data_IF_771352497417
#
_entry.id   IF_771352497417
#
_cell.length_a   1.000
_cell.length_b   1.000
_cell.length_c   1.000
_cell.angle_alpha   90.00
_cell.angle_beta   90.00
_cell.angle_gamma   90.00
#
_symmetry.space_group_name_H-M   'P 1'
#
loop_
_entity.id
_entity.type
_entity.pdbx_description
1 polymer ?
#
# COMPACT_ATOMS: atom_id res chain seq x y z
N UNK A 1 -68.41 5.19 -23.81
CA UNK A 1 -66.77 4.50 -24.13
C UNK A 1 -66.31 4.92 -23.75
N UNK A 2 -65.60 4.38 -22.93
CA UNK A 2 -64.66 4.80 -21.88
C UNK A 2 -63.32 4.51 -22.47
N UNK A 3 -62.45 5.26 -23.10
CA UNK A 3 -61.06 4.76 -23.35
C UNK A 3 -60.06 5.43 -22.04
N UNK A 4 -59.42 3.85 -21.59
CA UNK A 4 -58.55 4.06 -20.35
C UNK A 4 -57.17 4.07 -21.03
N UNK A 5 -56.68 4.85 -21.00
CA UNK A 5 -54.86 5.24 -21.37
C UNK A 5 -54.40 4.93 -20.38
N UNK A 6 -53.72 3.84 -20.19
CA UNK A 6 -52.81 3.07 -19.20
C UNK A 6 -50.84 3.93 -19.52
N UNK A 7 -51.34 5.00 -18.54
CA UNK A 7 -49.55 5.55 -18.29
C UNK A 7 -48.93 4.56 -17.67
N UNK A 8 -47.95 3.80 -18.55
CA UNK A 8 -46.95 3.17 -18.06
C UNK A 8 -45.63 4.22 -17.93
N UNK A 9 -45.86 4.09 -16.07
CA UNK A 9 -44.36 5.10 -15.73
C UNK A 9 -43.47 3.84 -15.65
N UNK A 10 -42.19 3.81 -16.77
CA UNK A 10 -41.19 3.37 -16.66
C UNK A 10 -39.99 3.86 -15.63
N UNK A 11 -39.45 3.52 -14.57
CA UNK A 11 -39.28 3.68 -13.34
C UNK A 11 -38.22 3.15 -13.48
N UNK A 12 -37.22 4.00 -14.05
CA UNK A 12 -35.40 3.49 -14.50
C UNK A 12 -34.66 3.46 -13.04
N UNK A 13 -34.82 2.62 -12.54
CA UNK A 13 -33.47 2.94 -11.76
C UNK A 13 -32.33 2.69 -12.16
N UNK A 14 -31.92 4.09 -11.90
CA UNK A 14 -29.91 3.95 -11.39
C UNK A 14 -29.65 3.67 -10.76
N UNK A 15 -28.94 2.27 -11.06
CA UNK A 15 -28.28 1.76 -10.38
C UNK A 15 -27.01 2.64 -9.97
N UNK A 16 -26.16 3.30 -9.22
CA UNK A 16 -25.10 3.97 -9.01
C UNK A 16 -24.47 3.05 -8.92
N UNK A 17 -23.93 2.13 -9.95
CA UNK A 17 -22.76 0.98 -8.91
C UNK A 17 -21.52 1.73 -8.63
N UNK A 18 -21.30 1.48 -7.19
CA UNK A 18 -20.41 1.85 -6.48
C UNK A 18 -18.85 0.86 -7.15
N UNK A 19 -18.69 1.38 -8.27
CA UNK A 19 -17.11 0.30 -8.56
C UNK A 19 -16.28 0.23 -7.62
N UNK A 20 -15.84 -0.57 -7.14
CA UNK A 20 -14.89 -1.04 -6.32
C UNK A 20 -13.20 -1.39 -6.98
N UNK A 21 -13.19 -0.34 -8.34
CA UNK A 21 -12.44 -1.18 -9.29
C UNK A 21 -11.11 -0.19 -8.79
N UNK A 22 -9.64 -0.34 -8.63
CA UNK A 22 -8.87 0.35 -8.14
C UNK A 22 -9.23 1.49 -9.03
N UNK A 23 -8.44 2.72 -8.63
CA UNK A 23 -8.22 3.81 -9.34
C UNK A 23 -7.04 4.13 -9.86
N UNK A 24 -7.19 5.02 -10.73
CA UNK A 24 -5.92 4.38 -11.90
C UNK A 24 -4.51 5.31 -10.67
N UNK A 25 -3.64 4.58 -10.95
CA UNK A 25 -2.41 4.73 -10.08
C UNK A 25 -1.81 5.58 -10.22
N UNK A 26 -1.39 6.88 -9.15
CA UNK A 26 -0.65 8.00 -9.65
C UNK A 26 0.98 7.65 -10.17
N UNK A 27 0.87 8.31 -10.64
CA UNK A 27 2.67 9.13 -11.04
C UNK A 27 3.47 8.72 -9.86
N UNK A 28 4.33 7.16 -10.84
CA UNK A 28 5.06 7.26 -10.06
C UNK A 28 6.65 8.35 -9.23
N UNK A 29 6.43 7.81 -8.28
CA UNK A 29 7.21 9.61 -7.13
C UNK A 29 8.35 8.80 -6.82
N UNK A 30 9.75 8.82 -7.91
CA UNK A 30 10.97 8.97 -7.32
C UNK A 30 11.65 10.00 -6.43
N UNK A 31 12.74 9.47 -5.57
CA UNK A 31 13.75 10.41 -5.62
C UNK A 31 14.62 10.57 -6.35
N UNK A 32 15.20 11.95 -7.14
CA UNK A 32 15.92 12.06 -8.16
C UNK A 32 17.35 11.67 -7.67
N UNK A 33 17.76 11.37 -6.28
CA UNK A 33 19.34 11.31 -5.57
C UNK A 33 19.58 9.96 -5.82
N UNK A 34 18.59 8.63 -6.41
CA UNK A 34 19.22 7.61 -6.86
C UNK A 34 18.93 7.13 -8.09
N UNK A 35 19.30 5.83 -8.27
CA UNK A 35 19.13 5.20 -9.60
C UNK A 35 18.30 4.07 -9.51
N UNK A 36 17.57 4.22 -11.01
CA UNK A 36 16.23 3.49 -11.16
C UNK A 36 16.83 1.88 -11.01
N UNK A 37 16.17 1.51 -10.58
CA UNK A 37 16.93 -0.26 -10.26
C UNK A 37 16.00 -1.17 -11.02
N UNK A 38 16.45 -2.15 -11.40
CA UNK A 38 15.98 -3.15 -12.58
C UNK A 38 14.23 -3.35 -12.18
N UNK A 39 13.09 -4.05 -12.86
CA UNK A 39 12.43 -4.48 -12.03
C UNK A 39 12.26 -6.22 -11.34
N UNK A 40 11.57 -5.99 -10.20
CA UNK A 40 12.15 -6.73 -9.37
C UNK A 40 10.84 -6.67 -8.45
N UNK A 41 10.00 -7.80 -7.71
CA UNK A 41 9.14 -7.85 -6.12
C UNK A 41 9.59 -6.34 -5.50
N UNK A 42 8.91 -5.50 -4.74
CA UNK A 42 9.13 -4.41 -4.13
C UNK A 42 8.16 -4.04 -3.04
N UNK A 43 8.74 -3.25 -1.82
CA UNK A 43 8.26 -3.27 -0.42
C UNK A 43 8.30 -1.51 -0.15
N UNK A 44 7.69 -1.10 0.35
CA UNK A 44 8.34 0.19 1.02
C UNK A 44 8.08 -0.01 2.70
N UNK A 45 9.09 1.13 3.16
CA UNK A 45 9.56 1.26 4.53
C UNK A 45 8.98 2.79 4.62
N UNK A 46 7.58 2.74 5.48
CA UNK A 46 7.01 4.29 5.82
C UNK A 46 7.26 4.18 7.32
N UNK A 47 8.10 5.30 7.42
CA UNK A 47 8.10 5.75 9.01
C UNK A 47 7.27 7.07 9.39
N UNK A 48 6.21 7.41 9.99
CA UNK A 48 5.64 8.04 10.57
C UNK A 48 6.12 8.17 12.02
N UNK A 49 6.43 9.73 12.13
CA UNK A 49 7.52 9.77 13.52
C UNK A 49 8.18 8.66 13.97
N UNK A 50 7.83 7.69 15.01
CA UNK A 50 9.14 6.52 15.41
C UNK A 50 8.11 5.73 15.48
N UNK A 51 6.90 5.15 14.40
CA UNK A 51 6.14 4.30 13.85
C UNK A 51 6.32 3.91 12.33
N UNK A 52 6.07 2.22 11.71
CA UNK A 52 6.09 2.22 10.82
C UNK A 52 5.06 1.46 10.55
N UNK A 53 4.52 2.40 9.02
CA UNK A 53 3.03 1.72 8.62
C UNK A 53 3.47 0.86 8.07
N UNK A 54 2.19 -0.32 8.62
CA UNK A 54 2.25 -1.73 8.59
C UNK A 54 0.93 -1.87 7.71
N UNK A 55 0.41 -2.95 7.53
CA UNK A 55 -0.31 -3.39 6.57
C UNK A 55 -0.96 -4.92 7.55
N UNK A 56 -2.36 -5.77 7.64
CA UNK A 56 -2.49 -6.96 7.89
C UNK A 56 -3.54 -7.27 6.16
N UNK A 57 -3.17 -8.15 5.78
CA UNK A 57 -3.75 -9.03 4.83
C UNK A 57 -4.78 -10.39 5.68
N UNK A 58 -5.90 -10.63 4.60
CA UNK A 58 -7.08 -11.42 5.33
C UNK A 58 -6.88 -12.66 4.96
N UNK A 59 -5.69 -13.03 3.79
CA UNK A 59 -4.89 -14.24 3.49
C UNK A 59 -3.77 -14.99 5.09
N UNK A 60 -3.36 -13.67 5.27
CA UNK A 60 -1.72 -13.71 6.05
C UNK A 60 -1.98 -13.94 7.38
N UNK A 61 -0.83 -14.46 8.35
CA UNK A 61 -0.83 -14.47 9.82
C UNK A 61 0.06 -13.16 10.01
N UNK A 62 -0.50 -12.24 10.80
CA UNK A 62 0.73 -11.10 11.19
C UNK A 62 0.99 -10.08 10.26
N UNK A 63 1.87 -8.79 10.93
CA UNK A 63 2.00 -7.57 9.98
C UNK A 63 2.87 -7.90 8.67
N UNK A 64 2.42 -7.24 7.36
CA UNK A 64 3.38 -7.00 6.53
C UNK A 64 3.64 -5.78 5.98
N UNK A 65 4.30 -5.48 4.78
CA UNK A 65 4.41 -4.13 4.35
C UNK A 65 4.52 -3.64 3.30
N UNK A 66 3.33 -2.96 2.75
CA UNK A 66 3.26 -2.43 1.45
C UNK A 66 4.11 -3.21 0.29
N UNK A 67 3.21 -4.56 -0.49
CA UNK A 67 4.77 -5.01 -0.95
C UNK A 67 3.59 -5.73 -2.64
N UNK A 68 4.92 -5.34 -3.24
CA UNK A 68 3.74 -5.80 -4.97
C UNK A 68 4.90 -7.06 -5.76
N UNK A 69 4.30 -8.03 -6.39
CA UNK A 69 5.51 -8.51 -7.03
C UNK A 69 5.85 -7.99 -8.38
N UNK A 70 6.85 -8.76 -8.62
CA UNK A 70 7.42 -7.80 -10.03
C UNK A 70 6.54 -7.40 -11.24
N UNK A 71 6.56 -6.48 -11.69
CA UNK A 71 5.60 -6.31 -12.92
C UNK A 71 7.08 -6.34 -14.12
N UNK A 72 6.35 -6.31 -15.26
CA UNK A 72 7.27 -6.22 -16.38
C UNK A 72 7.57 -4.94 -17.06
N UNK A 73 8.44 -4.51 -17.67
CA UNK A 73 8.93 -3.23 -17.86
C UNK A 73 8.71 -1.73 -16.74
N UNK A 74 8.24 -2.37 -15.59
CA UNK A 74 8.31 -1.15 -14.29
C UNK A 74 9.70 -1.70 -13.03
N UNK A 75 10.26 -0.13 -13.13
CA UNK A 75 11.19 -0.33 -11.86
C UNK A 75 11.00 -0.87 -10.33
N UNK A 76 11.71 -1.60 -9.50
CA UNK A 76 11.59 -1.46 -8.07
C UNK A 76 11.08 -0.55 -7.76
N UNK A 77 11.26 0.15 -7.84
CA UNK A 77 11.18 1.97 -7.05
C UNK A 77 9.33 1.82 -7.21
N UNK A 78 9.23 1.81 -8.53
CA UNK A 78 7.90 2.32 -9.09
C UNK A 78 6.82 0.76 -8.68
N UNK A 79 7.13 -0.14 -8.49
CA UNK A 79 6.44 -1.61 -7.95
C UNK A 79 6.49 -1.05 -6.47
N UNK A 80 7.58 -0.68 -5.93
CA UNK A 80 7.19 -0.52 -4.48
C UNK A 80 6.39 1.06 -4.13
N UNK A 81 5.67 1.94 -4.77
CA UNK A 81 5.33 3.20 -5.03
C UNK A 81 3.86 2.69 -5.01
N UNK A 82 3.66 1.82 -6.40
CA UNK A 82 2.36 0.86 -6.59
C UNK A 82 1.95 0.20 -5.61
N UNK A 83 2.89 -0.92 -4.90
CA UNK A 83 2.05 -1.30 -3.67
C UNK A 83 1.49 -0.69 -2.40
N UNK A 84 1.97 0.57 -2.16
CA UNK A 84 1.29 1.90 -1.30
C UNK A 84 0.15 1.89 -2.05
N UNK A 85 0.22 2.77 -3.05
CA UNK A 85 -1.08 3.30 -3.60
C UNK A 85 -1.96 2.19 -3.71
N UNK A 86 -1.85 0.81 -4.06
CA UNK A 86 -2.98 -0.09 -4.15
C UNK A 86 -3.43 -0.67 -2.63
N UNK A 87 -2.53 -1.07 -1.81
CA UNK A 87 -2.74 -1.50 -0.07
C UNK A 87 -3.50 -0.56 0.68
N UNK A 88 -3.06 0.67 0.49
CA UNK A 88 -3.33 1.67 1.66
C UNK A 88 -3.73 3.27 1.34
N UNK A 89 -3.89 3.45 -0.30
CA UNK A 89 -4.47 4.32 -1.10
C UNK A 89 -3.38 5.96 -0.55
N UNK A 90 -2.55 5.52 -0.46
CA UNK A 90 -1.16 6.79 -0.31
C UNK A 90 -0.84 6.89 -1.31
N UNK A 91 -0.16 8.09 -1.37
CA UNK A 91 0.82 8.49 -2.74
C UNK A 91 2.25 8.98 -1.67
N UNK A 92 3.84 8.43 -2.04
CA UNK A 92 4.64 8.26 -1.29
C UNK A 92 5.81 8.82 -2.30
N UNK A 93 7.07 9.32 -2.07
CA UNK A 93 8.26 9.66 -2.41
C UNK A 93 8.71 8.40 -2.57
N UNK A 94 9.22 7.32 -3.07
CA UNK A 94 10.55 6.62 -3.17
C UNK A 94 11.78 6.93 -3.18
N UNK A 95 12.30 6.54 -2.57
CA UNK A 95 13.76 6.89 -1.88
C UNK A 95 14.89 5.84 -2.06
N UNK A 96 15.86 5.54 -1.23
CA UNK A 96 16.57 4.41 -1.46
C UNK A 96 16.49 2.80 -1.05
N UNK A 97 17.09 2.41 -1.80
CA UNK A 97 17.06 0.83 -1.89
C UNK A 97 17.75 0.77 -0.08
N UNK A 98 17.25 -0.04 0.90
CA UNK A 98 17.53 -0.13 2.04
C UNK A 98 18.48 -1.34 2.19
N UNK A 99 17.02 -2.70 1.39
CA UNK A 99 18.19 -3.79 1.39
C UNK A 99 17.10 -4.93 0.33
N UNK A 100 17.80 -5.65 0.01
CA UNK A 100 17.38 -7.26 -0.79
C UNK A 100 17.21 -7.93 0.04
N UNK A 101 15.74 -8.80 0.01
CA UNK A 101 15.62 -9.98 0.41
C UNK A 101 15.93 -11.09 0.09
N UNK A 102 15.97 -12.22 0.85
CA UNK A 102 16.54 -13.69 -0.25
C UNK A 102 15.64 -14.33 -1.30
N UNK A 103 14.18 -13.61 -1.48
CA UNK A 103 13.59 -14.00 -2.61
C UNK A 103 13.70 -12.87 -3.27
N UNK A 104 14.63 -12.02 -3.50
CA UNK A 104 15.00 -11.03 -4.02
C UNK A 104 14.08 -9.68 -3.94
N UNK A 105 13.29 -9.60 -2.73
CA UNK A 105 11.85 -8.52 -3.00
C UNK A 105 13.30 -7.17 -2.44
N UNK A 106 12.97 -6.21 -3.27
CA UNK A 106 13.75 -5.23 -2.48
C UNK A 106 12.66 -4.21 -1.56
N UNK A 107 13.67 -3.60 -0.97
CA UNK A 107 13.08 -2.59 0.22
C UNK A 107 13.46 -1.72 0.21
N UNK A 108 12.32 -0.42 -0.21
CA UNK A 108 12.80 0.90 0.04
C UNK A 108 12.28 1.93 1.17
N UNK A 109 13.08 2.62 1.14
CA UNK A 109 12.55 4.08 2.41
C UNK A 109 11.68 4.88 1.32
N UNK A 110 10.23 4.88 1.81
CA UNK A 110 9.39 5.60 1.13
C UNK A 110 8.63 7.07 2.33
N UNK A 111 8.80 7.77 1.75
CA UNK A 111 7.99 9.51 2.18
C UNK A 111 6.68 9.54 2.01
N UNK A 112 5.97 10.16 3.28
CA UNK A 112 4.96 10.46 2.71
C UNK A 112 4.96 12.15 2.83
N UNK A 113 4.46 12.88 1.77
CA UNK A 113 4.63 14.48 1.98
C UNK A 113 4.06 15.05 3.43
N UNK A 114 5.12 16.07 3.79
CA UNK A 114 4.53 16.49 4.77
C UNK A 114 3.78 16.70 5.72
N UNK A 115 2.83 17.26 5.04
CA UNK A 115 1.06 17.69 5.51
C UNK A 115 1.01 16.57 5.95
N UNK A 116 0.92 15.19 5.97
CA UNK A 116 0.47 13.88 6.11
C UNK A 116 0.91 13.00 6.98
N UNK A 117 2.26 13.62 7.34
CA UNK A 117 3.08 12.63 8.21
C UNK A 117 2.51 12.78 9.72
N UNK A 118 1.87 14.60 9.99
CA UNK A 118 1.55 14.93 11.48
C UNK A 118 0.48 14.21 11.89
N UNK A 119 -0.70 13.64 11.54
CA UNK A 119 -1.96 13.83 11.57
C UNK A 119 -2.82 11.66 11.78
N UNK A 120 -1.50 11.10 11.37
CA UNK A 120 -2.29 9.80 10.93
C UNK A 120 -1.72 9.12 12.21
N UNK A 121 -2.60 8.33 13.48
CA UNK A 121 -2.66 7.47 13.97
C UNK A 121 -3.23 6.07 13.51
N UNK A 122 -4.23 6.42 12.52
CA UNK A 122 -5.05 4.94 12.04
C UNK A 122 -5.40 5.61 10.27
N UNK A 123 -5.59 4.55 10.13
CA UNK A 123 -5.99 4.91 8.05
C UNK A 123 -6.95 3.52 7.88
N UNK A 124 -8.26 4.61 7.18
CA UNK A 124 -9.15 3.90 6.68
C UNK A 124 -8.82 2.66 5.39
N UNK A 125 -8.61 1.84 5.91
CA UNK A 125 -8.27 0.89 3.63
C UNK A 125 -9.57 0.78 3.30
N UNK A 126 -8.98 1.49 2.12
CA UNK A 126 -9.42 2.01 1.13
C UNK A 126 -10.70 1.28 0.25
N UNK A 127 -11.90 1.83 -0.44
CA UNK A 127 -12.82 0.46 -1.04
C UNK A 127 -12.08 -0.67 -2.05
N UNK A 128 -11.28 -0.20 -2.30
CA UNK A 128 -10.49 -0.80 -3.71
C UNK A 128 -9.46 -2.04 -2.70
N UNK A 129 -9.01 -1.63 -1.53
CA UNK A 129 -7.81 -2.56 -0.96
C UNK A 129 -8.52 -4.05 -0.01
N UNK A 130 -10.16 -3.38 0.23
CA UNK A 130 -10.88 -4.26 1.14
C UNK A 130 -10.63 -5.75 1.10
N UNK A 131 -10.56 -5.97 -0.26
CA UNK A 131 -10.61 -7.09 -0.63
C UNK A 131 -9.41 -8.25 0.22
N UNK A 132 -7.90 -7.90 -0.20
CA UNK A 132 -6.65 -7.69 0.35
C UNK A 132 -6.37 -7.68 1.81
N UNK A 133 -6.29 -6.26 2.30
CA UNK A 133 -5.87 -5.43 3.15
C UNK A 133 -7.16 -5.29 3.88
N UNK A 134 -6.82 -5.76 5.38
CA UNK A 134 -8.03 -6.32 6.27
C UNK A 134 -7.81 -4.74 7.58
N UNK A 135 -6.68 -4.10 7.77
CA UNK A 135 -6.40 -3.01 8.54
C UNK A 135 -4.58 -2.88 7.71
N UNK A 136 -4.57 -1.31 8.57
CA UNK A 136 -3.46 -0.66 8.13
C UNK A 136 -3.59 0.19 9.54
N UNK A 137 -2.31 0.43 10.21
CA UNK A 137 -1.66 0.13 11.11
C UNK A 137 -0.24 1.20 11.04
N UNK A 138 -0.29 1.97 12.78
CA UNK A 138 0.68 2.22 12.74
C UNK A 138 1.87 1.62 14.35
N UNK A 139 2.70 0.98 13.91
CA UNK A 139 3.74 -0.06 14.79
C UNK A 139 5.17 0.48 14.95
N UNK A 140 5.34 0.09 16.47
CA UNK A 140 6.97 0.08 16.53
C UNK A 140 7.69 -0.96 16.38
N UNK A 141 8.57 -1.20 15.61
CA UNK A 141 9.09 -2.28 14.95
C UNK A 141 9.65 -3.13 16.38
N UNK A 142 10.25 -2.56 17.25
CA UNK A 142 10.86 -2.68 18.42
C UNK A 142 10.32 -3.31 19.72
N UNK A 143 8.56 -3.33 19.25
CA UNK A 143 7.41 -3.47 20.31
C UNK A 143 7.03 -4.82 20.17
N UNK A 144 7.42 -5.62 18.90
CA UNK A 144 7.03 -6.83 18.20
C UNK A 144 7.72 -7.71 18.46
N UNK A 145 7.32 -8.91 18.32
CA UNK A 145 8.12 -10.30 18.07
C UNK A 145 8.36 -10.87 16.64
N UNK A 146 8.65 -11.82 16.11
CA UNK A 146 9.21 -12.66 14.56
C UNK A 146 7.39 -12.99 14.41
N UNK A 147 6.84 -13.70 15.31
CA UNK A 147 5.46 -14.30 14.68
C UNK A 147 4.37 -13.40 14.80
N UNK A 148 4.41 -11.96 14.93
CA UNK A 148 3.49 -11.28 14.41
C UNK A 148 3.49 -10.56 13.58
N UNK A 149 4.81 -11.13 12.91
CA UNK A 149 4.93 -10.54 11.45
C UNK A 149 4.80 -12.10 10.24
N UNK A 150 4.57 -11.61 9.11
CA UNK A 150 4.42 -12.37 7.95
C UNK A 150 5.82 -13.19 7.59
N UNK A 151 5.70 -14.88 7.45
CA UNK A 151 7.36 -15.38 7.62
C UNK A 151 8.20 -14.76 7.02
N UNK A 152 7.87 -15.00 5.72
CA UNK A 152 8.84 -13.60 4.83
C UNK A 152 9.32 -12.24 5.24
N UNK A 153 9.15 -11.98 6.38
CA UNK A 153 9.60 -10.60 6.88
C UNK A 153 10.53 -11.23 7.90
N UNK A 154 11.69 -11.03 7.63
CA UNK A 154 12.83 -10.88 9.17
C UNK A 154 13.08 -9.62 9.80
N UNK A 155 12.67 -9.87 11.30
CA UNK A 155 12.52 -9.17 11.79
C UNK A 155 13.53 -8.16 12.11
N UNK A 156 14.99 -8.91 12.36
CA UNK A 156 16.10 -7.82 12.79
C UNK A 156 16.74 -7.25 11.76
N UNK A 157 16.49 -7.77 10.04
CA UNK A 157 16.96 -7.05 8.82
C UNK A 157 15.91 -5.93 9.11
N UNK A 158 14.65 -6.07 9.71
CA UNK A 158 13.86 -4.92 9.15
C UNK A 158 13.95 -3.95 10.29
N UNK A 159 14.39 -3.95 11.85
CA UNK A 159 14.89 -3.31 12.45
C UNK A 159 16.48 -2.73 12.04
N UNK A 160 17.34 -3.43 11.81
CA UNK A 160 18.29 -2.53 10.72
C UNK A 160 17.62 -1.30 9.98
N UNK A 161 16.73 -2.19 9.45
CA UNK A 161 16.71 -1.01 8.24
C UNK A 161 15.47 0.04 8.38
N UNK A 162 14.95 0.09 9.68
CA UNK A 162 13.81 0.75 10.05
C UNK A 162 15.05 2.12 10.52
N UNK A 163 16.22 1.65 11.16
CA UNK A 163 17.15 2.61 11.33
C UNK A 163 17.94 3.44 11.09
N UNK A 164 17.57 3.32 9.46
CA UNK A 164 17.76 4.15 8.51
C UNK A 164 17.35 5.25 8.34
N UNK A 165 15.90 5.06 8.19
CA UNK A 165 14.70 5.88 8.04
C UNK A 165 14.91 7.03 8.75
N UNK A 166 14.92 8.18 7.64
CA UNK A 166 14.56 9.66 8.15
C UNK A 166 13.62 9.95 9.00
#
# INVERSE_FOLDING_TARGET
MLNRLFVTTIFVFFVLGCSRDIPADPMCRTSTLYTETKPSAAACLIKSNVQLLVIKNHDARGWNLPTHKQQKLISAQCTAHQAVWETTGLNVEVGKLLFTAPDETQYFECKLTDDFSRQLQEFPVPPWAQRKTSAISLINPFSTEQDHWVSNINLITLREAYNQLK
#
